data_IF_031663823902
#
_entry.id   IF_031663823902
#
_cell.length_a   1.000
_cell.length_b   1.000
_cell.length_c   1.000
_cell.angle_alpha   90.00
_cell.angle_beta   90.00
_cell.angle_gamma   90.00
#
_symmetry.space_group_name_H-M   'P 1'
#
loop_
_entity.id
_entity.type
_entity.pdbx_description
1 polymer ?
#
# COMPACT_ATOMS: atom_id res chain seq x y z
N UNK A 1 -3.52 17.97 -5.67
CA UNK A 1 -3.87 16.86 -6.93
C UNK A 1 -3.34 15.62 -6.85
N UNK A 2 -2.05 15.01 -6.18
CA UNK A 2 -1.81 13.70 -5.07
C UNK A 2 -2.39 12.84 -5.14
N UNK A 3 -2.94 13.38 -3.86
CA UNK A 3 -4.26 12.70 -3.20
C UNK A 3 -5.32 11.98 -3.74
N UNK A 4 -5.91 12.23 -4.87
CA UNK A 4 -7.30 11.56 -5.83
C UNK A 4 -6.31 11.50 -6.59
N UNK A 5 -5.09 10.77 -7.36
CA UNK A 5 -4.58 9.79 -8.25
C UNK A 5 -4.35 8.79 -7.25
N UNK A 6 -3.83 8.71 -5.91
CA UNK A 6 -2.97 7.37 -5.46
C UNK A 6 -4.76 7.15 -4.70
N UNK A 7 -5.65 7.49 -4.72
CA UNK A 7 -6.97 7.38 -4.16
C UNK A 7 -7.84 6.06 -5.41
N UNK A 8 -7.75 7.25 -6.69
CA UNK A 8 -8.19 6.32 -7.81
C UNK A 8 -7.69 4.64 -7.95
N UNK A 9 -6.07 5.17 -8.64
CA UNK A 9 -5.29 3.82 -8.62
C UNK A 9 -5.71 2.92 -7.78
N UNK A 10 -5.38 2.66 -6.16
CA UNK A 10 -5.58 1.90 -5.68
C UNK A 10 -6.80 1.08 -5.54
N UNK A 11 -8.05 2.22 -5.69
CA UNK A 11 -9.39 1.80 -5.85
C UNK A 11 -9.63 0.54 -7.28
N UNK A 12 -8.92 1.35 -8.27
CA UNK A 12 -8.95 0.63 -9.70
C UNK A 12 -8.04 -0.88 -9.57
N UNK A 13 -6.92 -1.05 -8.65
CA UNK A 13 -6.44 -1.99 -8.13
C UNK A 13 -7.51 -3.07 -7.75
N UNK A 14 -7.81 -2.76 -6.75
CA UNK A 14 -8.57 -3.49 -5.97
C UNK A 14 -10.18 -4.29 -6.67
N UNK A 15 -10.33 -3.32 -7.61
CA UNK A 15 -11.63 -4.29 -8.52
C UNK A 15 -10.97 -4.67 -9.58
N UNK A 16 -9.41 -4.56 -9.98
CA UNK A 16 -8.74 -5.62 -11.32
C UNK A 16 -8.59 -6.90 -10.62
N UNK A 17 -7.90 -6.86 -9.27
CA UNK A 17 -7.41 -7.78 -8.66
C UNK A 17 -8.37 -8.50 -7.86
N UNK A 18 -9.70 -8.43 -7.76
CA UNK A 18 -10.68 -8.91 -7.30
C UNK A 18 -10.25 -8.93 -5.22
N UNK A 19 -9.45 -8.47 -5.32
CA UNK A 19 -8.94 -8.14 -3.63
C UNK A 19 -8.83 -7.47 -3.02
N UNK A 20 -8.61 -6.61 -1.63
CA UNK A 20 -8.82 -5.94 -0.84
C UNK A 20 -7.07 -5.15 -1.45
N UNK A 21 -7.12 -3.77 -1.42
CA UNK A 21 -5.76 -3.27 -1.27
C UNK A 21 -5.89 -2.20 -0.34
N UNK A 22 -4.54 -2.72 0.27
CA UNK A 22 -4.32 -1.52 1.42
C UNK A 22 -2.91 0.04 1.03
N UNK A 23 -3.58 0.95 1.10
CA UNK A 23 -2.67 1.81 0.76
C UNK A 23 -1.80 2.59 2.12
N UNK A 24 -0.75 2.51 1.86
CA UNK A 24 -0.07 3.09 2.91
C UNK A 24 0.19 4.70 2.54
N UNK A 25 1.34 5.24 3.02
CA UNK A 25 1.86 6.94 3.47
C UNK A 25 2.56 6.48 1.74
N UNK A 26 2.94 7.70 1.16
CA UNK A 26 4.14 8.06 -0.21
C UNK A 26 5.19 7.84 0.49
N UNK A 27 5.15 8.46 1.64
CA UNK A 27 6.57 8.52 2.15
C UNK A 27 7.10 6.70 2.54
N UNK A 28 6.72 5.76 2.19
CA UNK A 28 6.87 4.42 3.22
C UNK A 28 8.10 4.23 2.73
N UNK A 29 8.95 4.35 1.48
CA UNK A 29 10.62 3.94 1.70
C UNK A 29 11.08 5.04 2.24
N UNK A 30 11.29 6.48 2.26
CA UNK A 30 11.74 7.01 3.53
C UNK A 30 11.08 6.78 5.28
N UNK A 31 10.32 6.24 5.24
CA UNK A 31 9.57 5.86 6.71
C UNK A 31 10.44 4.69 6.92
N UNK A 32 10.58 3.56 6.21
CA UNK A 32 11.63 2.35 6.54
C UNK A 32 13.08 2.85 6.88
N UNK A 33 13.36 3.30 5.74
CA UNK A 33 14.88 4.17 5.81
C UNK A 33 15.28 4.26 7.60
N UNK A 34 14.26 5.60 7.71
CA UNK A 34 14.46 6.12 9.04
C UNK A 34 14.02 4.94 10.41
N UNK A 35 13.46 3.68 9.99
CA UNK A 35 13.45 3.02 11.17
C UNK A 35 14.16 1.81 11.08
N UNK A 36 14.91 1.78 10.08
CA UNK A 36 16.33 0.81 10.26
C UNK A 36 17.70 1.55 10.30
N UNK A 37 17.80 2.71 10.08
CA UNK A 37 18.52 3.92 10.82
C UNK A 37 18.25 3.55 12.33
N UNK A 38 16.93 3.76 12.63
CA UNK A 38 16.78 4.19 14.07
C UNK A 38 16.98 3.02 15.41
N UNK A 39 16.80 1.82 14.48
CA UNK A 39 17.09 0.48 15.25
C UNK A 39 18.76 0.20 15.35
N UNK A 40 19.66 0.91 14.66
CA UNK A 40 20.48 0.81 13.88
C UNK A 40 21.80 1.33 14.75
N UNK A 41 21.01 3.15 15.50
CA UNK A 41 21.53 3.30 16.36
C UNK A 41 20.75 3.63 17.96
N UNK A 42 20.35 2.04 18.11
CA UNK A 42 19.61 1.94 19.42
C UNK A 42 18.72 2.54 19.80
N UNK A 43 18.04 3.24 18.83
CA UNK A 43 16.92 4.27 19.36
C UNK A 43 15.36 3.29 19.56
N UNK A 44 15.39 2.23 18.51
CA UNK A 44 14.37 1.26 18.65
C UNK A 44 15.05 -0.23 18.97
N UNK A 45 14.26 -0.50 20.08
CA UNK A 45 14.43 -1.83 20.22
C UNK A 45 13.92 -3.17 19.53
N UNK A 46 14.27 -4.35 19.97
CA UNK A 46 13.81 -5.17 18.57
C UNK A 46 13.88 -6.00 17.62
N UNK A 47 13.01 -6.48 17.58
CA UNK A 47 13.01 -7.31 15.81
C UNK A 47 12.52 -6.54 14.72
N UNK A 48 12.72 -7.09 14.13
CA UNK A 48 11.43 -6.63 12.40
C UNK A 48 10.19 -6.49 12.41
N UNK A 49 9.45 -7.13 14.01
CA UNK A 49 8.08 -7.40 14.27
C UNK A 49 8.29 -6.23 15.00
N UNK A 50 8.54 -5.99 15.92
CA UNK A 50 8.80 -4.59 16.90
C UNK A 50 9.09 -3.15 15.45
N UNK A 51 9.53 -3.18 14.66
CA UNK A 51 9.76 -2.07 14.14
C UNK A 51 8.50 -1.91 13.19
N UNK A 52 7.73 -2.88 12.74
CA UNK A 52 7.14 -2.85 11.78
C UNK A 52 5.71 -2.38 12.56
N UNK A 53 5.47 -2.69 14.09
CA UNK A 53 4.49 -2.17 14.87
C UNK A 53 4.83 -0.85 15.01
N UNK A 54 6.18 -0.40 14.87
CA UNK A 54 5.62 0.99 15.13
C UNK A 54 5.15 1.59 13.53
N UNK A 55 5.56 1.47 12.90
CA UNK A 55 4.74 1.80 11.49
C UNK A 55 3.23 1.60 11.17
N UNK A 56 2.59 0.88 11.77
CA UNK A 56 1.57 0.55 11.75
C UNK A 56 0.82 1.29 13.03
N UNK A 57 1.45 1.53 13.88
CA UNK A 57 0.80 2.21 14.91
C UNK A 57 0.61 3.82 14.48
N UNK A 58 1.93 4.48 13.54
CA UNK A 58 1.92 6.09 13.44
C UNK A 58 1.26 6.00 11.80
N UNK A 59 1.11 4.95 11.19
CA UNK A 59 0.75 5.49 9.82
C UNK A 59 -0.57 5.30 9.15
N UNK A 60 -1.45 6.01 9.20
CA UNK A 60 -2.52 5.68 8.34
C UNK A 60 -2.61 4.90 7.33
N UNK A 61 -3.26 3.72 7.64
CA UNK A 61 -3.33 2.88 6.14
C UNK A 61 -5.22 3.14 6.07
N UNK A 62 -5.33 2.79 4.51
CA UNK A 62 -6.70 2.75 4.05
C UNK A 62 -6.47 1.55 3.40
N UNK A 63 -7.88 0.66 3.55
CA UNK A 63 -8.48 -0.17 3.18
C UNK A 63 -9.60 0.03 2.04
N UNK A 64 -9.10 -0.35 0.44
CA UNK A 64 -9.77 -0.48 -0.63
C UNK A 64 -10.60 -1.73 -0.88
N UNK A 65 -11.80 -1.83 -0.72
CA UNK A 65 -12.31 -3.24 -0.71
C UNK A 65 -12.67 -3.04 -2.46
N UNK A 66 -12.89 -4.27 -2.95
CA UNK A 66 -13.53 -4.43 -4.48
C UNK A 66 -14.64 -4.27 -4.90
N UNK A 67 -15.17 -3.42 -5.49
CA UNK A 67 -16.33 -2.99 -5.80
C UNK A 67 -17.26 -3.23 -7.12
N UNK A 68 -16.68 -4.42 -7.72
CA UNK A 68 -16.37 -5.26 -8.86
C UNK A 68 -16.10 -4.40 -10.52
N UNK A 69 -16.63 -4.91 -11.45
CA UNK A 69 -15.75 -4.68 -12.55
C UNK A 69 -14.44 -5.49 -13.32
N UNK A 70 -14.84 -7.00 -12.78
CA UNK A 70 -13.60 -7.78 -12.83
C UNK A 70 -13.72 -8.13 -14.01
N UNK A 71 -15.18 -8.26 -14.67
CA UNK A 71 -15.00 -8.50 -16.06
C UNK A 71 -15.09 -7.63 -17.53
N UNK A 72 -14.92 -5.91 -16.88
CA UNK A 72 -14.45 -4.97 -18.02
C UNK A 72 -12.91 -5.17 -17.57
N UNK A 73 -12.40 -6.03 -16.40
CA UNK A 73 -10.71 -5.63 -16.10
C UNK A 73 -10.21 -6.69 -16.87
N UNK A 74 -10.92 -7.93 -16.85
CA UNK A 74 -10.59 -9.47 -17.84
C UNK A 74 -10.57 -8.46 -19.43
N UNK A 75 -11.39 -8.20 -20.07
CA UNK A 75 -11.91 -7.71 -21.04
C UNK A 75 -10.81 -6.48 -21.60
N UNK A 76 -10.29 -5.89 -20.77
CA UNK A 76 -9.11 -4.95 -20.64
C UNK A 76 -7.86 -6.09 -20.93
N UNK A 77 -7.64 -6.63 -19.82
CA UNK A 77 -6.36 -7.80 -19.98
C UNK A 77 -6.25 -8.49 -21.68
N UNK A 78 -7.20 -8.76 -22.08
CA UNK A 78 -7.39 -9.40 -23.34
C UNK A 78 -6.96 -8.65 -24.42
N UNK A 79 -6.97 -7.19 -24.41
CA UNK A 79 -7.00 -5.99 -25.20
C UNK A 79 -5.62 -5.95 -24.90
N UNK A 80 -4.73 -5.66 -23.73
CA UNK A 80 -3.62 -5.54 -23.70
C UNK A 80 -2.46 -7.29 -23.88
N UNK A 81 -2.92 -8.00 -24.11
CA UNK A 81 -2.27 -9.14 -24.16
C UNK A 81 -2.44 -10.04 -25.62
N UNK A 82 -2.86 -8.73 -26.59
CA UNK A 82 -3.50 -9.40 -28.29
C UNK A 82 -1.70 -8.58 -28.77
#
# INVERSE_FOLDING_TARGET
MLRLCRILLCRLTADACGIPVLGGPVEATALGNILVQARAAGAIDGDLVAVRAVLRRTQRIVRYEPRGGEATWRAAETRMGG
#
